data_IF_867368581775
#
_entry.id   IF_867368581775
#
_cell.length_a   1.000
_cell.length_b   1.000
_cell.length_c   1.000
_cell.angle_alpha   90.00
_cell.angle_beta   90.00
_cell.angle_gamma   90.00
#
_symmetry.space_group_name_H-M   'P 1'
#
loop_
_entity.id
_entity.type
_entity.pdbx_description
1 polymer ?
#
# COMPACT_ATOMS: atom_id res chain seq x y z
N UNK A 1 -1.95 -19.71 20.50
CA UNK A 1 -1.44 -19.73 22.18
C UNK A 1 -2.47 -18.93 23.15
N UNK A 2 -3.32 -18.13 22.56
CA UNK A 2 -4.32 -17.52 23.03
C UNK A 2 -5.35 -18.41 23.85
N UNK A 3 -5.68 -19.51 23.48
CA UNK A 3 -6.91 -19.88 24.25
C UNK A 3 -5.77 -20.99 24.96
N UNK A 4 -5.03 -21.65 25.01
CA UNK A 4 -4.16 -22.84 25.89
C UNK A 4 -4.00 -22.65 26.97
N UNK A 5 -4.18 -21.05 27.58
CA UNK A 5 -3.96 -20.89 29.52
C UNK A 5 -5.20 -20.43 29.70
N UNK A 6 -6.15 -20.66 30.44
CA UNK A 6 -7.07 -19.80 31.31
C UNK A 6 -6.99 -19.11 32.60
N UNK A 7 -6.38 -18.15 31.78
CA UNK A 7 -6.09 -17.15 32.53
C UNK A 7 -6.45 -15.71 31.45
N UNK A 8 -6.76 -14.82 32.27
CA UNK A 8 -7.51 -13.03 31.90
C UNK A 8 -6.17 -12.61 30.98
N UNK A 9 -5.53 -12.18 31.78
CA UNK A 9 -4.19 -11.37 32.20
C UNK A 9 -3.16 -11.93 30.70
N UNK A 10 -3.35 -13.66 30.29
CA UNK A 10 -2.37 -14.01 29.25
C UNK A 10 -3.58 -13.83 28.03
N UNK A 11 -4.87 -13.79 27.96
CA UNK A 11 -5.75 -13.62 26.82
C UNK A 11 -5.34 -12.09 26.44
N UNK A 12 -5.54 -11.28 27.67
CA UNK A 12 -5.35 -9.99 26.88
C UNK A 12 -4.16 -9.70 26.86
N UNK A 13 -2.91 -10.16 27.07
CA UNK A 13 -1.53 -9.79 26.05
C UNK A 13 -1.75 -10.50 25.07
N UNK A 14 -2.24 -11.44 24.54
CA UNK A 14 -2.12 -12.01 23.09
C UNK A 14 -3.23 -11.39 22.29
N UNK A 15 -4.24 -11.16 23.05
CA UNK A 15 -5.17 -9.62 22.42
C UNK A 15 -4.32 -8.25 21.70
N UNK A 16 -3.39 -8.01 22.71
CA UNK A 16 -2.80 -6.79 22.21
C UNK A 16 -1.64 -6.62 21.05
N UNK A 17 -0.86 -8.11 21.46
CA UNK A 17 0.25 -8.58 20.90
C UNK A 17 -1.02 -8.45 19.33
N UNK A 18 -1.53 -9.11 18.78
CA UNK A 18 -2.25 -9.41 17.85
C UNK A 18 -2.83 -8.06 17.23
N UNK A 19 -3.20 -7.14 18.08
CA UNK A 19 -3.40 -5.57 17.75
C UNK A 19 -2.50 -4.88 17.49
N UNK A 20 -1.84 -5.14 18.12
CA UNK A 20 -0.09 -4.37 17.54
C UNK A 20 0.46 -4.62 16.49
N UNK A 21 0.45 -6.08 16.29
CA UNK A 21 0.67 -7.00 14.95
C UNK A 21 0.02 -6.72 13.41
N UNK A 22 -1.05 -6.38 14.17
CA UNK A 22 -2.32 -5.94 13.18
C UNK A 22 -2.10 -4.52 12.68
N UNK A 23 -1.58 -3.50 13.35
CA UNK A 23 -1.55 -2.41 13.17
C UNK A 23 -0.51 -1.86 13.06
N UNK A 24 0.66 -2.04 13.09
CA UNK A 24 2.14 -1.87 13.15
C UNK A 24 2.24 -1.40 11.25
N UNK A 25 2.23 -2.66 11.00
CA UNK A 25 2.97 -2.90 9.56
C UNK A 25 2.43 -2.20 8.74
N UNK A 26 1.02 -2.22 8.75
CA UNK A 26 0.20 -1.01 7.89
C UNK A 26 0.58 0.27 8.01
N UNK A 27 0.43 0.75 9.22
CA UNK A 27 1.36 2.22 9.04
C UNK A 27 2.72 2.00 8.55
N UNK A 28 3.99 1.51 9.28
CA UNK A 28 4.89 1.55 8.53
C UNK A 28 5.35 1.29 7.15
N UNK A 29 4.39 0.56 6.49
CA UNK A 29 4.17 0.61 4.98
C UNK A 29 3.83 2.07 4.09
N UNK A 30 2.62 2.59 4.82
CA UNK A 30 2.19 4.04 4.84
C UNK A 30 3.24 5.28 4.84
N UNK A 31 4.12 4.98 5.92
CA UNK A 31 5.13 5.51 6.51
C UNK A 31 6.52 5.70 5.64
N UNK A 32 6.36 4.39 4.94
CA UNK A 32 8.02 4.16 3.64
C UNK A 32 7.34 4.92 2.36
N UNK A 33 6.29 4.82 1.67
CA UNK A 33 5.90 5.23 1.06
C UNK A 33 5.76 7.04 1.00
N UNK A 34 5.36 7.48 2.13
CA UNK A 34 5.53 9.08 2.71
C UNK A 34 6.90 9.02 2.48
N UNK A 35 7.69 8.56 3.10
CA UNK A 35 9.37 8.94 2.49
C UNK A 35 9.63 8.81 1.25
N UNK A 36 9.31 8.30 0.38
CA UNK A 36 9.63 7.82 -0.49
C UNK A 36 9.34 9.29 -1.47
N UNK A 37 7.79 9.63 -2.10
CA UNK A 37 7.47 10.92 -2.13
C UNK A 37 8.30 12.12 -2.04
N UNK A 38 8.74 12.17 -0.74
CA UNK A 38 9.49 13.18 -0.06
C UNK A 38 11.00 12.96 -0.39
N UNK A 39 11.52 11.98 -0.66
CA UNK A 39 12.78 11.46 -1.44
C UNK A 39 13.65 11.20 0.34
N UNK A 40 14.19 10.03 0.14
CA UNK A 40 15.32 9.31 1.19
C UNK A 40 16.20 10.34 1.36
N UNK A 41 16.94 10.48 2.42
CA UNK A 41 18.11 10.72 2.93
C UNK A 41 19.52 9.78 2.23
N UNK A 42 19.96 10.09 1.09
CA UNK A 42 21.01 9.13 1.15
C UNK A 42 21.93 9.31 -0.34
N UNK A 43 22.75 8.72 -0.60
CA UNK A 43 23.50 9.00 -1.57
C UNK A 43 24.88 7.85 -1.68
N UNK A 44 25.39 8.01 -3.16
CA UNK A 44 26.29 7.32 -3.45
C UNK A 44 27.59 7.65 -3.55
N UNK A 45 28.89 6.61 -2.90
CA UNK A 45 30.26 7.20 -3.15
C UNK A 45 30.68 6.75 -4.88
N UNK A 46 31.74 7.08 -4.96
CA UNK A 46 32.34 6.86 -6.21
C UNK A 46 31.74 5.32 -6.56
N UNK A 47 32.14 4.01 -5.70
CA UNK A 47 31.97 3.21 -6.20
C UNK A 47 30.35 2.22 -6.20
N UNK A 48 29.54 3.38 -5.97
CA UNK A 48 28.10 3.17 -6.02
C UNK A 48 28.19 1.94 -4.25
N UNK A 49 28.24 2.81 -3.42
CA UNK A 49 28.01 2.09 -2.02
C UNK A 49 26.86 2.91 -1.45
N UNK A 50 26.01 2.60 -1.19
CA UNK A 50 25.30 3.20 -0.58
C UNK A 50 25.15 3.76 0.97
N UNK A 51 24.93 5.33 0.97
CA UNK A 51 25.11 5.98 2.35
C UNK A 51 23.78 6.38 2.67
N UNK A 52 23.11 5.73 3.74
CA UNK A 52 21.76 6.53 4.43
C UNK A 52 22.24 7.60 5.41
N UNK A 53 21.89 8.79 5.13
CA UNK A 53 22.19 10.13 6.23
C UNK A 53 21.42 10.30 6.77
N UNK A 54 20.44 9.96 7.07
CA UNK A 54 18.87 10.13 7.73
C UNK A 54 18.82 9.52 8.92
N UNK A 55 17.84 9.90 9.80
CA UNK A 55 17.74 9.40 11.19
C UNK A 55 16.41 8.62 11.30
N UNK A 56 16.27 7.37 12.30
CA UNK A 56 14.77 6.79 11.89
C UNK A 56 13.92 7.64 12.49
N UNK A 57 14.04 8.83 13.50
CA UNK A 57 12.84 9.87 13.83
C UNK A 57 12.53 10.63 12.37
N UNK A 58 13.86 10.77 11.80
CA UNK A 58 13.53 11.85 10.49
C UNK A 58 12.55 11.36 9.83
N UNK A 59 12.15 9.70 9.77
CA UNK A 59 11.43 9.22 8.85
C UNK A 59 9.94 9.31 9.12
N UNK A 60 10.00 9.73 10.98
CA UNK A 60 8.50 9.77 11.35
C UNK A 60 7.61 11.12 10.80
N UNK A 61 7.98 11.55 9.94
CA UNK A 61 7.24 13.15 9.47
C UNK A 61 6.29 13.17 9.15
N UNK A 62 5.09 14.42 9.33
CA UNK A 62 4.24 14.57 9.47
C UNK A 62 3.79 14.30 8.47
N UNK A 63 3.99 14.59 6.85
CA UNK A 63 3.48 13.57 5.88
C UNK A 63 3.81 12.29 5.83
N UNK A 64 4.77 11.51 5.62
CA UNK A 64 5.26 10.10 5.81
C UNK A 64 3.94 9.36 7.16
N UNK A 65 3.85 10.58 8.41
CA UNK A 65 2.49 9.41 9.57
C UNK A 65 1.33 9.94 8.52
N UNK A 66 1.11 11.10 7.50
CA UNK A 66 -0.31 11.02 7.05
C UNK A 66 -0.68 9.67 6.46
N UNK A 67 0.36 9.61 5.45
CA UNK A 67 0.56 8.39 4.24
C UNK A 67 0.27 7.17 4.82
N UNK A 68 0.98 7.00 6.68
CA UNK A 68 0.85 5.83 7.41
C UNK A 68 -0.63 5.68 7.59
N UNK A 69 -1.48 6.68 8.36
CA UNK A 69 -3.08 6.38 8.75
C UNK A 69 -3.78 6.08 7.85
N UNK A 70 -3.22 6.71 6.31
CA UNK A 70 -4.08 7.00 5.27
C UNK A 70 -4.06 4.82 4.62
N UNK A 71 -2.93 4.68 4.73
CA UNK A 71 -2.46 2.89 4.49
C UNK A 71 -3.00 2.02 5.67
N UNK A 72 -2.62 2.71 6.74
CA UNK A 72 -3.80 1.68 8.06
C UNK A 72 -5.36 1.94 7.84
N UNK A 73 -5.65 3.36 7.44
CA UNK A 73 -6.81 3.51 7.38
C UNK A 73 -7.55 2.12 6.25
N UNK A 74 -7.01 2.42 4.80
CA UNK A 74 -7.19 1.44 3.47
C UNK A 74 -6.89 0.37 4.00
N UNK A 75 -6.52 -0.35 4.65
CA UNK A 75 -6.30 -1.98 5.02
C UNK A 75 -7.53 -2.21 5.87
N UNK A 76 -7.73 -1.18 6.98
CA UNK A 76 -8.72 -1.89 7.93
C UNK A 76 -9.82 -1.59 7.08
N UNK A 77 -9.99 -0.70 6.46
CA UNK A 77 -11.45 -0.72 5.20
C UNK A 77 -11.66 -1.58 4.38
N UNK A 78 -10.69 -2.59 3.75
CA UNK A 78 -10.88 -3.48 3.30
C UNK A 78 -10.66 -4.59 4.07
N UNK A 79 -10.28 -5.12 4.92
CA UNK A 79 -10.59 -5.78 5.99
C UNK A 79 -12.06 -5.74 6.47
N UNK A 80 -12.11 -4.67 7.39
CA UNK A 80 -13.91 -4.95 7.83
C UNK A 80 -14.89 -5.56 6.39
N UNK A 81 -14.52 -4.70 5.43
CA UNK A 81 -15.68 -4.91 4.51
C UNK A 81 -15.78 -7.00 4.39
N UNK A 82 -14.19 -7.51 4.59
CA UNK A 82 -14.75 -8.92 4.07
C UNK A 82 -14.65 -9.37 5.35
N UNK A 83 -14.80 -9.07 6.90
CA UNK A 83 -15.37 -9.16 7.86
C UNK A 83 -16.69 -9.49 7.86
N UNK A 84 -17.56 -8.59 7.41
CA UNK A 84 -18.75 -8.19 7.09
C UNK A 84 -19.34 -8.87 6.02
N UNK A 85 -18.66 -9.65 5.03
CA UNK A 85 -18.98 -10.63 4.20
C UNK A 85 -19.15 -11.91 4.32
N UNK A 86 -17.92 -12.18 6.15
CA UNK A 86 -17.29 -13.41 6.48
C UNK A 86 -18.57 -13.80 7.39
N UNK A 87 -19.11 -13.25 8.22
CA UNK A 87 -19.61 -12.85 9.48
C UNK A 87 -21.12 -12.92 9.86
N UNK A 88 -21.85 -12.72 10.56
CA UNK A 88 -23.20 -12.57 10.90
C UNK A 88 -23.67 -11.74 12.47
N UNK A 89 -24.31 -10.51 12.91
CA UNK A 89 -24.94 -10.86 14.09
C UNK A 89 -24.43 -9.36 14.54
N UNK A 90 -23.32 -9.49 15.80
CA UNK A 90 -23.10 -8.20 16.10
C UNK A 90 -21.32 -8.09 15.47
N UNK A 91 -20.79 -8.91 14.95
CA UNK A 91 -19.56 -8.89 14.68
C UNK A 91 -19.64 -8.07 12.58
N UNK A 92 -20.97 -8.80 12.24
CA UNK A 92 -20.91 -7.88 10.54
C UNK A 92 -21.43 -6.72 10.97
N UNK A 93 -22.58 -6.08 11.66
CA UNK A 93 -22.55 -4.60 12.24
C UNK A 93 -21.19 -3.80 12.74
N UNK A 94 -20.16 -4.38 13.82
CA UNK A 94 -19.62 -3.56 13.97
C UNK A 94 -18.40 -3.30 12.64
N UNK A 95 -18.64 -4.33 12.00
CA UNK A 95 -17.25 -4.51 10.85
C UNK A 95 -17.87 -3.69 9.82
N UNK A 96 -19.08 -3.45 9.32
CA UNK A 96 -19.72 -2.33 8.44
C UNK A 96 -19.51 -1.22 9.37
N UNK A 97 -19.94 -0.75 10.50
CA UNK A 97 -19.64 0.30 11.16
C UNK A 97 -17.74 0.59 10.88
N UNK A 98 -17.03 -0.33 11.23
CA UNK A 98 -15.55 0.43 10.75
C UNK A 98 -15.24 0.14 9.35
N UNK A 99 -16.07 -0.04 8.58
CA UNK A 99 -15.85 -0.16 7.13
C UNK A 99 -16.13 1.16 6.80
N UNK A 100 -17.24 1.74 7.17
CA UNK A 100 -17.66 3.19 7.09
C UNK A 100 -16.94 4.35 7.50
N UNK A 101 -16.44 4.19 8.86
CA UNK A 101 -15.56 4.94 9.37
C UNK A 101 -13.96 5.37 8.56
N UNK A 102 -13.23 3.79 8.49
CA UNK A 102 -12.04 4.16 8.14
C UNK A 102 -12.13 3.76 6.36
N UNK A 103 -13.23 3.61 5.89
CA UNK A 103 -13.63 4.13 4.56
C UNK A 103 -13.30 5.65 3.99
N UNK A 104 -14.11 6.40 5.18
CA UNK A 104 -14.23 7.76 4.63
C UNK A 104 -12.90 8.59 5.28
N UNK A 105 -12.28 7.77 6.23
CA UNK A 105 -10.73 8.53 6.57
C UNK A 105 -10.14 8.00 5.92
N UNK A 106 -10.05 6.84 4.98
CA UNK A 106 -8.82 6.86 3.82
C UNK A 106 -9.31 7.82 2.73
N UNK A 107 -10.34 8.32 2.41
CA UNK A 107 -10.61 9.20 1.36
C UNK A 107 -10.24 10.70 1.82
N UNK A 108 -10.75 10.80 2.79
CA UNK A 108 -10.12 12.51 3.48
C UNK A 108 -8.48 12.45 3.37
N UNK A 109 -7.99 11.34 4.04
CA UNK A 109 -6.54 11.30 4.55
C UNK A 109 -5.63 11.10 2.81
N UNK A 110 -6.44 10.40 1.77
CA UNK A 110 -5.73 10.30 0.51
C UNK A 110 -6.22 11.62 0.06
N UNK A 111 -7.31 12.17 -0.09
CA UNK A 111 -7.27 13.54 -0.40
C UNK A 111 -6.07 15.05 0.10
N UNK A 112 -5.90 14.98 1.54
CA UNK A 112 -5.33 15.98 2.20
C UNK A 112 -3.96 15.18 1.48
N UNK A 113 -3.07 14.35 1.84
CA UNK A 113 -2.02 14.13 0.73
C UNK A 113 -1.69 14.54 -0.45
N UNK A 114 -2.55 14.16 -1.35
CA UNK A 114 -3.00 14.99 -2.73
C UNK A 114 -2.80 16.64 -3.01
N UNK A 115 -3.58 17.05 -1.67
CA UNK A 115 -3.51 18.42 -1.86
C UNK A 115 -2.12 18.73 -1.22
N UNK A 116 -1.90 18.12 0.14
CA UNK A 116 -0.17 18.31 0.22
C UNK A 116 1.13 18.48 -0.81
N UNK A 117 0.99 17.13 -1.76
CA UNK A 117 1.85 17.14 -2.78
C UNK A 117 1.54 18.11 -4.13
N UNK A 118 0.44 18.42 -4.33
CA UNK A 118 0.20 20.30 -5.22
C UNK A 118 0.74 21.27 -4.80
N UNK A 119 0.54 21.74 -3.14
CA UNK A 119 0.94 22.45 -2.70
C UNK A 119 1.95 22.50 -2.14
N UNK A 120 2.85 21.37 -1.75
CA UNK A 120 4.14 21.31 -1.24
C UNK A 120 5.68 21.27 -2.05
N UNK A 121 6.55 21.55 -1.35
CA UNK A 121 7.93 21.19 -1.72
C UNK A 121 8.19 20.00 -2.62
N UNK A 122 7.00 19.14 -2.79
CA UNK A 122 7.78 17.51 -3.49
C UNK A 122 8.02 17.62 -4.82
N UNK A 123 8.61 16.70 -5.41
CA UNK A 123 8.36 16.06 -6.60
C UNK A 123 10.33 16.58 -7.32
N UNK A 124 10.50 15.39 -8.13
CA UNK A 124 11.98 15.63 -9.06
C UNK A 124 11.85 15.52 -10.14
N UNK A 125 12.44 15.86 -10.74
CA UNK A 125 12.47 16.30 -12.19
C UNK A 125 13.90 15.54 -13.00
N UNK A 126 13.63 14.65 -14.18
CA UNK A 126 15.56 14.64 -14.35
C UNK A 126 16.01 15.96 -15.39
N UNK A 127 16.80 16.40 -15.17
CA UNK A 127 17.00 17.26 -16.30
C UNK A 127 17.88 17.26 -17.22
N UNK A 128 18.56 16.02 -17.21
CA UNK A 128 19.62 15.28 -18.16
C UNK A 128 19.21 14.62 -18.85
N UNK A 129 19.25 14.59 -20.46
CA UNK A 129 19.01 13.11 -21.15
C UNK A 129 19.51 12.10 -20.79
N UNK A 130 18.77 10.82 -20.49
CA UNK A 130 19.18 9.75 -20.02
C UNK A 130 19.02 8.53 -21.52
N UNK A 131 20.08 7.82 -21.07
CA UNK A 131 20.19 6.55 -22.38
C UNK A 131 19.67 5.57 -21.54
N UNK A 132 17.91 5.29 -21.77
CA UNK A 132 17.40 4.45 -20.89
C UNK A 132 18.05 2.74 -21.80
N UNK A 133 18.87 2.69 -22.68
CA UNK A 133 19.52 1.53 -23.45
C UNK A 133 20.95 1.27 -22.03
N UNK A 134 21.62 1.89 -21.81
CA UNK A 134 22.80 1.95 -21.32
C UNK A 134 22.89 0.92 -19.76
N UNK A 135 23.76 0.73 -19.39
CA UNK A 135 23.98 0.04 -18.41
C UNK A 135 23.55 0.85 -17.53
N UNK A 136 22.64 0.07 -16.18
CA UNK A 136 22.57 0.99 -14.91
C UNK A 136 23.35 1.74 -14.26
N UNK A 137 23.07 3.25 -14.01
CA UNK A 137 24.38 4.19 -13.24
C UNK A 137 23.31 4.86 -12.90
N UNK A 138 22.99 4.74 -11.19
CA UNK A 138 22.69 5.89 -10.94
C UNK A 138 23.28 7.26 -10.49
N UNK A 139 24.90 7.58 -11.08
CA UNK A 139 24.93 8.80 -10.98
C UNK A 139 25.02 9.40 -12.43
N UNK A 140 24.61 9.12 -13.26
CA UNK A 140 24.46 9.15 -15.16
C UNK A 140 23.61 10.27 -15.45
N UNK A 141 22.65 10.82 -14.40
CA UNK A 141 22.01 11.80 -14.67
C UNK A 141 21.82 12.83 -13.63
N UNK A 142 21.30 14.18 -14.01
CA UNK A 142 21.01 15.16 -13.21
C UNK A 142 19.34 15.15 -13.02
N UNK A 143 19.29 15.48 -11.55
CA UNK A 143 17.96 15.36 -10.80
C UNK A 143 17.65 16.99 -10.41
N UNK A 144 16.65 17.55 -10.15
CA UNK A 144 16.27 18.74 -8.97
C UNK A 144 15.23 18.51 -8.93
N UNK A 145 15.07 19.27 -7.69
CA UNK A 145 13.67 18.88 -7.08
C UNK A 145 12.88 20.05 -7.06
N UNK A 146 11.74 19.93 -7.68
CA UNK A 146 10.99 20.70 -8.55
C UNK A 146 9.32 20.52 -7.65
N UNK A 147 8.97 21.79 -7.19
CA UNK A 147 7.37 21.95 -6.46
C UNK A 147 6.43 21.38 -7.26
N UNK A 148 5.84 20.27 -7.38
CA UNK A 148 4.96 20.47 -8.14
C UNK A 148 5.01 19.27 -9.34
N UNK A 149 6.28 18.51 -9.29
CA UNK A 149 6.96 17.43 -10.05
C UNK A 149 6.29 16.62 -10.74
N UNK A 150 5.52 15.83 -9.22
CA UNK A 150 4.64 14.97 -9.08
C UNK A 150 3.60 14.71 -9.58
N UNK A 151 3.10 15.66 -10.32
CA UNK A 151 1.35 15.79 -10.95
C UNK A 151 2.09 16.33 -12.57
N UNK A 152 3.32 16.34 -13.05
CA UNK A 152 3.55 16.50 -14.57
C UNK A 152 3.05 15.28 -15.27
N UNK A 153 2.88 14.33 -15.00
CA UNK A 153 2.76 13.01 -15.43
C UNK A 153 1.16 12.95 -16.05
N UNK A 154 0.43 13.01 -14.98
CA UNK A 154 -1.16 13.25 -15.42
C UNK A 154 -1.09 14.51 -16.73
N UNK A 155 -0.38 15.43 -16.42
CA UNK A 155 -0.41 16.45 -17.95
C UNK A 155 0.07 15.80 -19.16
N UNK A 156 1.14 14.59 -18.88
CA UNK A 156 1.54 14.80 -20.35
C UNK A 156 1.05 12.93 -20.94
N UNK A 157 0.45 12.18 -19.44
CA UNK A 157 0.08 11.04 -19.95
C UNK A 157 -1.60 11.17 -19.51
N UNK A 158 -2.80 11.79 -19.75
CA UNK A 158 -4.08 12.15 -19.33
C UNK A 158 -4.51 10.97 -19.06
N UNK A 159 -4.69 9.86 -19.77
CA UNK A 159 -4.91 8.38 -19.22
C UNK A 159 -4.50 7.83 -17.76
N UNK A 160 -3.62 8.33 -17.20
CA UNK A 160 -3.50 8.12 -16.33
C UNK A 160 -4.30 8.67 -15.42
N UNK A 161 -4.96 9.99 -15.24
CA UNK A 161 -5.99 10.14 -14.64
C UNK A 161 -7.42 9.14 -14.17
N UNK A 162 -7.35 8.21 -14.68
CA UNK A 162 -7.87 6.80 -14.20
C UNK A 162 -7.64 6.26 -13.15
N UNK A 163 -6.56 6.62 -12.86
CA UNK A 163 -6.23 5.76 -11.64
C UNK A 163 -6.35 6.17 -10.31
N UNK A 164 -6.34 8.02 -9.99
CA UNK A 164 -6.69 8.52 -9.16
C UNK A 164 -7.97 8.30 -8.93
N UNK A 165 -8.56 8.45 -10.20
CA UNK A 165 -9.96 8.51 -10.45
C UNK A 165 -10.82 6.86 -9.83
N UNK A 166 -9.75 6.07 -10.04
CA UNK A 166 -10.05 4.74 -10.02
C UNK A 166 -10.22 4.62 -7.89
N UNK A 167 -8.96 5.00 -7.29
CA UNK A 167 -8.96 5.19 -5.87
C UNK A 167 -10.27 6.01 -4.93
N UNK A 168 -10.92 7.03 -6.04
CA UNK A 168 -12.12 7.85 -5.47
C UNK A 168 -13.92 6.89 -5.66
N UNK A 169 -13.70 6.50 -7.22
CA UNK A 169 -15.02 5.77 -7.49
C UNK A 169 -15.13 4.33 -6.83
N UNK A 170 -13.89 4.03 -6.64
CA UNK A 170 -13.89 2.56 -6.17
C UNK A 170 -13.71 2.41 -4.04
N UNK A 171 -13.62 3.37 -3.57
CA UNK A 171 -14.09 3.71 -2.21
C UNK A 171 -15.25 4.03 -2.06
N UNK A 172 -15.68 5.22 -2.89
CA UNK A 172 -17.18 5.42 -2.83
C UNK A 172 -18.45 4.35 -2.95
N UNK A 173 -18.16 3.68 -3.88
CA UNK A 173 -18.95 2.88 -4.29
C UNK A 173 -18.80 1.65 -3.73
N UNK A 174 -17.26 1.46 -2.96
CA UNK A 174 -17.31 0.45 -1.79
C UNK A 174 -18.34 0.89 -0.01
N UNK A 175 -18.34 2.29 0.18
CA UNK A 175 -19.07 2.42 0.83
C UNK A 175 -20.63 2.61 0.77
N UNK A 176 -20.80 3.00 -0.66
CA UNK A 176 -22.50 2.99 -0.78
C UNK A 176 -22.98 1.43 -0.84
N UNK A 177 -21.89 0.28 -1.34
CA UNK A 177 -22.18 -0.78 -1.28
C UNK A 177 -22.37 -1.93 0.21
N UNK A 178 -21.38 -1.55 0.91
CA UNK A 178 -21.08 -2.19 2.24
C UNK A 178 -22.48 -1.56 3.04
N UNK A 179 -22.61 0.30 2.94
CA UNK A 179 -24.06 0.38 3.74
C UNK A 179 -25.27 -0.17 3.20
N UNK A 180 -25.08 -0.79 1.64
CA UNK A 180 -26.80 -1.25 1.24
C UNK A 180 -26.54 -2.69 1.61
N UNK A 181 -25.61 -3.39 2.57
CA UNK A 181 -25.29 -4.30 2.95
C UNK A 181 -24.46 -5.56 1.88
N UNK A 182 -24.47 -4.77 0.52
CA UNK A 182 -23.97 -5.96 -0.67
C UNK A 182 -22.30 -5.70 -0.87
N UNK A 183 -21.42 -7.02 0.17
CA UNK A 183 -20.55 -7.03 0.85
C UNK A 183 -19.69 -7.80 0.01
N UNK A 184 -19.92 -8.43 -0.92
CA UNK A 184 -19.11 -9.04 -1.79
C UNK A 184 -18.92 -7.78 -3.19
N UNK A 185 -19.83 -7.10 -3.66
CA UNK A 185 -19.38 -6.56 -4.32
C UNK A 185 -18.61 -5.18 -3.78
N UNK A 186 -19.12 -4.44 -2.60
CA UNK A 186 -18.56 -4.14 -1.51
C UNK A 186 -16.67 -4.21 -1.86
N UNK A 187 -16.38 -5.12 -1.55
CA UNK A 187 -15.47 -5.84 -1.48
C UNK A 187 -14.44 -5.64 -2.48
N UNK A 188 -14.94 -6.18 -3.64
CA UNK A 188 -14.41 -5.77 -5.12
C UNK A 188 -14.08 -4.49 -5.33
N UNK A 189 -15.12 -3.55 -5.35
CA UNK A 189 -15.25 -2.16 -5.12
C UNK A 189 -13.66 -2.06 -3.97
N UNK A 190 -13.55 -1.92 -3.01
CA UNK A 190 -12.30 -1.35 -2.20
C UNK A 190 -11.12 -2.56 -2.74
N UNK A 191 -11.36 -3.04 -3.41
CA UNK A 191 -9.86 -3.65 -4.29
C UNK A 191 -9.33 -2.98 -4.71
N UNK A 192 -10.71 -2.17 -5.89
CA UNK A 192 -10.23 -1.75 -6.91
C UNK A 192 -9.76 0.17 -6.35
N UNK A 193 -10.27 0.23 -5.31
CA UNK A 193 -10.05 1.47 -4.51
C UNK A 193 -8.33 1.54 -3.97
N UNK A 194 -7.71 0.15 -2.74
CA UNK A 194 -6.58 0.12 -3.06
C UNK A 194 -5.79 0.14 -4.51
N UNK A 195 -6.05 -0.49 -5.23
CA UNK A 195 -5.25 -0.41 -6.93
C UNK A 195 -5.01 0.95 -7.11
N UNK A 196 -5.94 1.72 -6.71
CA UNK A 196 -6.19 3.04 -7.49
C UNK A 196 -5.24 3.93 -6.06
N UNK A 197 -5.42 4.21 -5.17
CA UNK A 197 -4.66 4.61 -4.13
C UNK A 197 -2.85 4.26 -4.45
N UNK A 198 -2.73 2.87 -4.58
CA UNK A 198 -1.03 2.44 -4.54
C UNK A 198 -1.08 2.71 -5.98
N UNK A 199 -1.44 2.71 -6.88
CA UNK A 199 -1.33 2.87 -8.56
C UNK A 199 -0.76 4.50 -8.71
N UNK A 200 -2.07 5.10 -7.88
CA UNK A 200 -1.76 6.98 -7.81
C UNK A 200 0.16 7.43 -7.27
N UNK A 201 0.36 6.87 -6.24
CA UNK A 201 1.55 6.97 -5.98
C UNK A 201 2.56 6.39 -7.10
N UNK A 202 2.22 5.76 -7.70
CA UNK A 202 3.25 4.90 -8.79
C UNK A 202 3.48 5.48 -9.59
N UNK A 203 1.97 6.18 -10.47
CA UNK A 203 1.93 6.85 -11.65
C UNK A 203 2.85 8.19 -10.96
N UNK A 204 2.33 8.94 -9.76
CA UNK A 204 3.20 10.14 -9.93
C UNK A 204 4.49 9.99 -9.20
N UNK A 205 5.11 9.06 -8.96
CA UNK A 205 6.62 8.98 -8.79
C UNK A 205 7.41 8.75 -10.08
N UNK A 206 7.01 7.78 -10.93
CA UNK A 206 7.58 7.66 -12.49
C UNK A 206 8.07 8.77 -12.97
N UNK A 207 9.49 8.58 -13.63
CA UNK A 207 10.23 7.19 -13.00
C UNK A 207 10.94 7.08 -12.01
N UNK A 208 10.31 8.02 -10.79
CA UNK A 208 11.24 7.44 -10.24
C UNK A 208 10.61 6.43 -9.27
N UNK A 209 11.59 5.45 -8.34
CA UNK A 209 11.47 4.59 -7.75
C UNK A 209 11.94 4.71 -6.28
N UNK A 210 13.15 5.64 -5.52
CA UNK A 210 13.91 5.77 -4.69
C UNK A 210 14.44 7.17 -5.34
N UNK A 211 13.14 8.45 -4.86
CA UNK A 211 14.58 9.88 -5.01
C UNK A 211 15.39 10.35 -3.61
N UNK A 212 16.00 10.49 -4.32
CA UNK A 212 17.06 11.39 -2.65
C UNK A 212 17.08 12.64 -2.35
N UNK A 213 16.85 12.89 -1.58
CA UNK A 213 16.36 14.32 -0.78
C UNK A 213 17.68 14.86 -0.27
N UNK A 214 18.93 14.73 0.09
CA UNK A 214 20.21 14.86 0.07
C UNK A 214 20.96 14.98 -0.86
N UNK A 215 20.98 14.00 -2.22
CA UNK A 215 21.76 13.90 -3.13
C UNK A 215 20.65 13.90 -4.43
N UNK A 216 19.96 14.81 -5.03
CA UNK A 216 18.65 14.80 -6.00
C UNK A 216 19.76 13.79 -7.33
N UNK A 217 20.60 14.20 -7.81
CA UNK A 217 21.39 13.23 -8.83
C UNK A 217 21.44 11.56 -8.47
N UNK A 218 21.83 11.31 -7.07
CA UNK A 218 21.98 10.01 -6.49
C UNK A 218 20.31 8.82 -6.66
N UNK A 219 19.23 9.58 -7.06
CA UNK A 219 18.25 9.24 -6.67
C UNK A 219 17.47 8.21 -7.64
N UNK A 220 17.07 7.17 -7.47
CA UNK A 220 17.22 5.80 -8.08
C UNK A 220 15.65 5.98 -9.17
N UNK A 221 15.91 5.62 -10.47
CA UNK A 221 14.93 5.68 -11.22
C UNK A 221 14.61 3.80 -11.86
N UNK A 222 13.61 3.83 -12.40
CA UNK A 222 13.69 2.52 -13.40
C UNK A 222 14.54 1.77 -13.85
N UNK A 223 15.23 2.63 -14.70
CA UNK A 223 16.33 2.32 -15.16
C UNK A 223 17.78 1.97 -14.63
N UNK A 224 17.71 2.52 -13.48
CA UNK A 224 18.75 2.66 -12.39
C UNK A 224 18.56 1.50 -11.73
N UNK A 225 17.57 1.03 -11.39
CA UNK A 225 17.10 -0.06 -10.74
C UNK A 225 16.82 -1.58 -11.32
N UNK A 226 17.01 -1.95 -12.14
CA UNK A 226 16.67 -2.92 -12.78
C UNK A 226 17.87 -3.66 -12.72
N UNK A 227 16.96 -5.18 -12.60
CA UNK A 227 18.06 -5.88 -12.87
C UNK A 227 18.34 -6.03 -14.61
N UNK A 228 19.39 -7.21 -15.03
CA UNK A 228 20.08 -7.37 -16.53
C UNK A 228 18.82 -7.87 -17.17
N UNK A 229 18.41 -7.82 -18.82
CA UNK A 229 17.74 -8.12 -19.44
C UNK A 229 17.26 -9.84 -19.25
N UNK A 230 18.94 -10.49 -19.20
CA UNK A 230 18.62 -11.81 -18.65
C UNK A 230 18.29 -12.51 -17.42
N UNK A 231 18.47 -11.37 -16.32
CA UNK A 231 17.52 -11.91 -15.06
C UNK A 231 16.18 -11.50 -15.36
N UNK A 232 16.02 -10.29 -16.08
CA UNK A 232 14.29 -10.25 -16.52
C UNK A 232 13.72 -11.12 -17.21
N UNK A 233 14.56 -12.06 -17.87
CA UNK A 233 13.95 -12.75 -18.63
C UNK A 233 13.33 -14.10 -18.02
N UNK A 234 14.60 -14.39 -17.02
CA UNK A 234 14.81 -15.62 -15.76
C UNK A 234 12.97 -15.31 -15.40
N UNK A 235 13.26 -14.37 -14.53
CA UNK A 235 12.13 -13.76 -13.60
C UNK A 235 10.90 -14.03 -14.62
N UNK A 236 10.78 -13.27 -15.72
CA UNK A 236 9.39 -13.38 -16.48
C UNK A 236 8.83 -14.91 -16.96
N UNK A 237 9.56 -16.13 -16.91
CA UNK A 237 9.40 -17.28 -17.00
C UNK A 237 9.29 -18.04 -15.91
N UNK A 238 9.78 -17.28 -14.90
CA UNK A 238 9.42 -18.16 -13.72
C UNK A 238 7.86 -17.81 -13.23
N UNK A 239 7.46 -16.15 -13.02
CA UNK A 239 6.55 -15.77 -12.66
C UNK A 239 5.32 -16.30 -13.75
N UNK A 240 5.55 -16.29 -15.13
CA UNK A 240 4.49 -17.05 -15.91
C UNK A 240 4.00 -18.39 -15.50
N UNK A 241 5.23 -19.56 -15.04
CA UNK A 241 4.70 -20.81 -14.89
C UNK A 241 4.19 -20.93 -13.06
N UNK A 242 4.66 -20.41 -12.23
CA UNK A 242 4.34 -20.29 -10.94
C UNK A 242 3.07 -19.46 -10.64
N UNK A 243 3.19 -18.49 -11.15
CA UNK A 243 1.68 -17.24 -10.58
C UNK A 243 0.48 -18.37 -11.06
N UNK A 244 0.25 -19.26 -12.12
CA UNK A 244 -0.97 -19.86 -12.42
C UNK A 244 -1.78 -20.87 -10.82
N UNK A 245 0.08 -21.93 -11.21
CA UNK A 245 -0.40 -22.42 -9.74
C UNK A 245 -0.45 -21.80 -8.78
N UNK A 246 0.17 -20.40 -8.15
CA UNK A 246 0.18 -20.21 -6.63
C UNK A 246 -1.70 -19.60 -6.89
N UNK A 247 -2.22 -19.05 -7.72
CA UNK A 247 -3.43 -18.41 -8.02
C UNK A 247 -4.77 -19.98 -8.24
N UNK A 248 -4.15 -20.56 -8.87
CA UNK A 248 -4.86 -22.22 -9.26
C UNK A 248 -5.04 -22.33 -7.09
N UNK A 249 -3.93 -22.36 -6.40
CA UNK A 249 -3.52 -23.13 -5.29
C UNK A 249 -4.62 -22.49 -3.92
N UNK A 250 -4.68 -20.86 -4.59
CA UNK A 250 -5.02 -19.86 -3.36
C UNK A 250 -6.56 -20.29 -3.56
N UNK A 251 -7.25 -20.17 -4.92
CA UNK A 251 -8.39 -20.20 -5.07
C UNK A 251 -9.04 -21.53 -4.56
N UNK A 252 -7.98 -22.20 -4.75
CA UNK A 252 -8.95 -24.09 -4.19
C UNK A 252 -8.83 -23.36 -2.28
N UNK A 253 -7.91 -23.07 -1.67
CA UNK A 253 -7.40 -23.08 -0.20
C UNK A 253 -9.01 -22.04 -0.31
N UNK A 254 -9.55 -21.11 -1.13
CA UNK A 254 -10.50 -19.83 -0.29
C UNK A 254 -11.79 -20.87 -0.46
N UNK A 255 -11.99 -20.94 -1.88
CA UNK A 255 -13.11 -22.47 -1.83
C UNK A 255 -13.24 -23.46 -0.89
N UNK A 256 -12.30 -23.96 -0.44
CA UNK A 256 -12.07 -25.04 0.98
C UNK A 256 -13.08 -23.90 2.07
N UNK A 257 -12.64 -22.73 2.47
CA UNK A 257 -12.83 -22.20 3.62
C UNK A 257 -14.08 -20.92 2.98
N UNK A 258 -14.89 -21.33 1.94
CA UNK A 258 -15.99 -20.94 1.81
C UNK A 258 -16.95 -21.06 2.63
N UNK A 259 -17.77 -19.93 3.48
CA UNK A 259 -19.21 -19.75 3.87
C UNK A 259 -18.58 -18.95 5.00
N UNK A 260 -20.30 -18.32 5.81
CA UNK A 260 -19.84 -17.99 6.96
C UNK A 260 -19.51 -18.34 8.14
N UNK A 261 -18.86 -17.56 9.07
CA UNK A 261 -18.49 -18.20 10.58
C UNK A 261 -19.34 -17.55 11.31
N UNK A 262 -20.69 -18.86 11.46
CA UNK A 262 -21.80 -18.17 12.68
C UNK A 262 -21.41 -18.72 13.71
N UNK A 263 -22.04 -17.59 14.99
CA UNK A 263 -22.26 -18.10 16.66
C UNK A 263 -22.51 -19.51 16.84
N UNK A 264 -23.09 -20.61 15.84
CA UNK A 264 -23.57 -22.08 16.08
C UNK A 264 -22.05 -22.34 15.78
N UNK A 265 -21.45 -22.14 14.13
CA UNK A 265 -20.39 -23.30 13.78
C UNK A 265 -19.68 -22.66 15.01
N UNK A 266 -19.03 -22.17 15.64
CA UNK A 266 -18.17 -21.64 16.59
C UNK A 266 -18.32 -21.98 17.66
N UNK A 267 -19.75 -22.66 18.66
CA UNK A 267 -19.59 -23.61 19.59
C UNK A 267 -19.48 -25.01 19.36
N UNK A 268 -19.78 -25.16 18.05
CA UNK A 268 -19.54 -26.65 18.02
C UNK A 268 -18.91 -27.42 17.55
N UNK A 269 -17.54 -26.00 17.32
CA UNK A 269 -16.02 -26.37 16.81
C UNK A 269 -15.13 -25.87 17.95
N UNK A 270 -15.40 -25.60 19.35
CA UNK A 270 -15.00 -24.75 20.30
C UNK A 270 -13.23 -25.51 20.10
N UNK A 271 -13.53 -26.74 20.32
CA UNK A 271 -11.79 -27.21 20.57
C UNK A 271 -10.81 -26.85 18.85
N UNK A 272 -11.76 -27.11 18.11
CA UNK A 272 -10.95 -27.00 16.81
C UNK A 272 -10.82 -25.93 15.62
N UNK A 273 -11.62 -24.60 16.70
CA UNK A 273 -11.74 -23.28 15.27
C UNK A 273 -10.36 -22.86 16.46
N UNK A 274 -9.89 -22.77 17.51
CA UNK A 274 -8.51 -22.29 18.05
C UNK A 274 -7.46 -23.10 18.39
#
# INVERSE_FOLDING_TARGET
>A
YRSKIHNATWRSTWDWGLFIGGAVPPLIFGVAFGNLLQGVPFHFDDTLVPYYTGSFWGLLNPFALLAGVVSTAMITFHGAIYLAHRTEGDIQRRSITAALIFGVLMLAGFSAAGLWIANGDFGYVITSVVDTAALPNPLAKTVELQPGAWLANYDTAPLTMLVPALAYAGGLAALALVWKGRTLAAFVASSLAIVGVIGTAGVSMFPFVMPSSTVPGASLTVWDAVSSQRTLGIMFWATLIFMPIIVAYTSWAYSVMAGKVTAAYIRENEHSAY
#
